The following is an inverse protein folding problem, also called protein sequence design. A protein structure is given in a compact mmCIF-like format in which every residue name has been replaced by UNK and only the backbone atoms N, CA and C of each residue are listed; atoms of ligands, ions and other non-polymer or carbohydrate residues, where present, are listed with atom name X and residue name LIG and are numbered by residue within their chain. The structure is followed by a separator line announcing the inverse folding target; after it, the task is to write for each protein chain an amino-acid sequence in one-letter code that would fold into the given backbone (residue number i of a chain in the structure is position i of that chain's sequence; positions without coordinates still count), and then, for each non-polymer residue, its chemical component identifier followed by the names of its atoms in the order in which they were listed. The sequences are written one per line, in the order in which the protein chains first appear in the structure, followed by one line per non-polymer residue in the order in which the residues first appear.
data_IF_635010434829
#
_entry.id   IF_635010434829
#
_cell.length_a   1.000
_cell.length_b   1.000
_cell.length_c   1.000
_cell.angle_alpha   90.00
_cell.angle_beta   90.00
_cell.angle_gamma   90.00
#
_symmetry.space_group_name_H-M   'P 1'
#
loop_
_entity.id
_entity.type
_entity.pdbx_description
1 polymer ?
#
# COMPACT_ATOMS: atom_id res chain seq x y z
N UNK A 1 -0.04 25.84 18.92
CA UNK A 1 1.16 24.71 17.89
C UNK A 1 2.50 26.07 18.12
N UNK A 2 3.60 25.34 18.66
CA UNK A 2 4.67 26.18 19.08
C UNK A 2 4.80 26.31 17.05
N UNK A 3 6.25 27.32 17.18
CA UNK A 3 7.07 27.67 15.81
C UNK A 3 7.64 25.97 15.39
N UNK A 4 7.96 25.41 16.57
CA UNK A 4 9.03 24.07 15.73
C UNK A 4 7.55 23.41 14.78
N UNK A 5 6.42 22.93 15.78
CA UNK A 5 5.17 21.99 15.37
C UNK A 5 4.90 22.62 13.70
N UNK A 6 4.82 23.70 13.95
CA UNK A 6 3.86 24.47 12.51
C UNK A 6 5.44 24.67 11.60
N UNK A 7 6.60 24.34 12.06
CA UNK A 7 7.84 24.16 10.86
C UNK A 7 7.70 22.92 10.38
N UNK A 8 7.47 21.61 11.15
CA UNK A 8 7.61 20.01 10.93
C UNK A 8 6.00 20.66 10.38
N UNK A 9 4.71 20.35 10.57
CA UNK A 9 4.11 20.09 9.75
C UNK A 9 3.74 20.99 8.39
N UNK A 10 4.44 22.25 8.39
CA UNK A 10 4.33 22.39 6.54
C UNK A 10 5.27 21.50 6.29
N UNK A 11 6.45 21.39 6.84
CA UNK A 11 7.51 19.97 6.26
C UNK A 11 6.60 19.20 5.37
N UNK A 12 6.36 18.21 6.11
CA UNK A 12 5.24 17.05 6.47
C UNK A 12 4.00 17.52 5.06
N UNK A 13 3.57 18.44 5.63
CA UNK A 13 2.60 18.80 4.11
C UNK A 13 3.12 18.64 2.69
N UNK A 14 4.05 19.37 2.88
CA UNK A 14 4.89 19.51 1.42
C UNK A 14 5.39 18.47 1.36
N UNK A 15 5.63 17.18 1.88
CA UNK A 15 6.04 16.32 1.23
C UNK A 15 4.99 14.71 1.24
N UNK A 16 4.17 15.02 1.98
CA UNK A 16 2.68 14.53 1.84
C UNK A 16 2.36 14.00 0.33
N UNK A 17 2.27 14.21 -1.00
CA UNK A 17 2.43 13.67 -2.07
C UNK A 17 3.82 12.38 -2.35
N UNK A 18 4.88 12.60 -1.90
CA UNK A 18 5.98 11.60 -1.83
C UNK A 18 5.41 10.22 -1.41
N UNK A 19 4.72 10.48 0.28
CA UNK A 19 4.36 9.55 1.17
C UNK A 19 3.07 8.92 0.76
N UNK A 20 2.17 9.82 -0.18
CA UNK A 20 0.94 8.63 -1.14
C UNK A 20 1.81 8.28 -1.75
N UNK A 21 3.05 7.90 -2.38
CA UNK A 21 3.20 6.94 -3.26
C UNK A 21 3.35 5.39 -2.56
N UNK A 22 3.30 5.48 -1.60
CA UNK A 22 2.95 4.29 -1.22
C UNK A 22 2.51 3.40 -1.33
N UNK A 23 1.42 3.94 -1.68
CA UNK A 23 0.10 3.59 -2.52
C UNK A 23 0.33 2.47 -3.67
N UNK A 24 0.91 3.01 -4.67
CA UNK A 24 1.96 2.24 -5.98
C UNK A 24 2.85 1.28 -5.98
N UNK A 25 3.71 1.35 -4.61
CA UNK A 25 4.37 0.33 -4.61
C UNK A 25 4.18 -0.98 -4.67
N UNK A 26 5.00 -1.98 -5.84
CA UNK A 26 4.70 -3.67 -5.81
C UNK A 26 5.63 -3.86 -5.14
N UNK A 27 6.09 -3.68 -4.31
CA UNK A 27 7.32 -4.53 -3.18
C UNK A 27 7.73 -3.59 -2.11
N UNK A 28 8.77 -4.49 -1.14
CA UNK A 28 9.35 -3.87 -0.13
C UNK A 28 10.19 -3.24 -0.38
N UNK A 29 10.73 -3.52 -1.32
CA UNK A 29 12.10 -2.59 -1.92
C UNK A 29 11.75 -0.88 -2.13
N UNK A 30 10.59 -1.20 -2.88
CA UNK A 30 9.90 -0.10 -3.77
C UNK A 30 9.16 1.25 -2.46
N UNK A 31 8.64 0.22 -1.32
CA UNK A 31 8.68 1.00 -0.28
C UNK A 31 9.40 1.57 0.43
N UNK A 32 10.77 0.82 0.67
CA UNK A 32 11.46 1.83 1.31
C UNK A 32 12.47 2.82 0.73
N UNK A 33 11.96 2.48 -1.02
CA UNK A 33 12.48 3.74 -1.77
C UNK A 33 11.63 4.88 -1.24
N UNK A 34 10.13 4.90 -1.31
CA UNK A 34 9.43 6.03 -0.81
C UNK A 34 9.41 6.86 0.68
N UNK A 35 9.79 5.75 1.39
CA UNK A 35 10.34 5.85 3.01
C UNK A 35 11.70 7.03 2.98
N UNK A 36 12.40 6.83 2.02
CA UNK A 36 14.03 7.58 2.21
C UNK A 36 14.10 8.79 1.46
N UNK A 37 12.66 8.42 0.26
CA UNK A 37 12.82 10.05 -0.41
C UNK A 37 11.93 10.95 0.29
N UNK A 38 10.94 10.47 1.10
CA UNK A 38 10.14 11.45 2.15
C UNK A 38 10.62 11.85 3.03
N UNK A 39 11.72 10.91 3.89
CA UNK A 39 12.48 11.63 4.77
C UNK A 39 13.51 12.75 4.36
N UNK A 40 14.14 12.61 3.30
CA UNK A 40 15.19 13.46 2.41
C UNK A 40 14.33 14.23 2.28
N UNK A 41 12.99 14.54 1.61
CA UNK A 41 12.16 15.86 1.66
C UNK A 41 11.55 16.13 2.48
N UNK A 42 11.50 15.58 3.86
CA UNK A 42 11.29 16.05 5.39
C UNK A 42 12.73 17.03 5.87
N UNK A 43 14.07 16.37 5.64
CA UNK A 43 15.03 16.49 6.15
C UNK A 43 15.47 17.98 5.20
N UNK A 44 15.40 17.85 4.19
CA UNK A 44 15.70 19.05 3.12
C UNK A 44 15.07 20.56 3.33
N UNK A 45 14.12 20.72 4.38
CA UNK A 45 13.38 21.83 4.90
C UNK A 45 13.40 21.97 6.42
N UNK A 46 14.05 20.83 7.07
CA UNK A 46 14.09 20.41 8.42
C UNK A 46 15.41 20.86 8.99
N UNK A 47 16.22 20.47 8.18
CA UNK A 47 17.64 19.95 8.72
C UNK A 47 18.52 20.30 7.57
N UNK A 48 18.94 21.42 7.48
CA UNK A 48 19.24 22.21 6.21
C UNK A 48 20.60 21.83 6.03
N UNK A 49 20.92 22.40 7.13
CA UNK A 49 22.73 21.97 7.15
C UNK A 49 23.29 20.73 7.10
N UNK A 50 22.33 19.58 7.82
CA UNK A 50 23.37 17.97 7.36
C UNK A 50 22.55 18.37 5.62
N UNK A 51 21.33 17.99 5.34
CA UNK A 51 21.06 18.12 3.83
C UNK A 51 21.93 18.09 2.84
N UNK A 52 22.57 19.80 3.20
CA UNK A 52 23.69 20.46 2.07
C UNK A 52 24.89 20.10 2.30
N UNK A 53 25.05 19.30 3.64
CA UNK A 53 26.59 18.36 3.47
C UNK A 53 26.22 16.75 2.51
N UNK A 54 25.17 16.27 2.64
CA UNK A 54 24.57 15.12 2.09
C UNK A 54 24.92 15.56 0.33
N UNK A 55 23.83 16.83 -0.25
CA UNK A 55 23.78 16.90 -1.07
C UNK A 55 24.96 17.56 -2.20
N UNK A 56 26.04 17.91 -1.44
CA UNK A 56 27.13 18.15 -1.80
C UNK A 56 27.94 16.94 -2.13
N UNK A 57 27.85 15.97 -1.26
CA UNK A 57 28.18 14.67 -1.71
C UNK A 57 27.89 13.71 -2.81
N UNK A 58 26.30 13.91 -2.58
CA UNK A 58 25.25 13.32 -3.86
C UNK A 58 25.72 13.88 -5.14
N UNK A 59 26.61 14.87 -5.62
CA UNK A 59 26.63 15.57 -6.70
C UNK A 59 27.29 14.48 -7.51
N UNK A 60 25.85 13.86 -8.34
CA UNK A 60 25.98 13.07 -9.93
C UNK A 60 25.90 14.17 -10.82
N UNK A 61 26.96 13.98 -11.85
CA UNK A 61 26.70 14.69 -13.22
C UNK A 61 25.18 15.43 -13.43
N UNK A 62 25.04 16.97 -13.50
CA UNK A 62 23.74 17.50 -13.65
C UNK A 62 22.87 16.92 -14.54
N UNK A 63 23.24 15.98 -15.54
CA UNK A 63 22.40 15.81 -16.75
C UNK A 63 21.06 14.28 -15.89
N UNK A 64 21.97 13.68 -14.72
CA UNK A 64 21.31 12.83 -13.93
C UNK A 64 20.40 13.54 -13.56
N UNK A 65 20.29 14.24 -12.74
CA UNK A 65 19.55 15.09 -11.68
C UNK A 65 18.31 15.48 -12.52
N UNK A 66 18.59 16.32 -13.72
CA UNK A 66 17.23 16.77 -14.44
C UNK A 66 16.38 15.19 -15.07
N UNK A 67 16.81 14.36 -15.68
CA UNK A 67 15.89 13.10 -15.69
C UNK A 67 15.28 12.62 -14.19
N UNK A 68 15.67 12.43 -13.22
CA UNK A 68 15.36 11.97 -11.66
C UNK A 68 14.02 13.31 -11.67
N UNK A 69 14.36 14.23 -11.78
CA UNK A 69 13.35 15.61 -11.36
C UNK A 69 11.81 15.61 -12.28
N UNK A 70 12.06 14.72 -13.54
CA UNK A 70 10.92 13.86 -14.18
C UNK A 70 10.39 13.03 -14.35
N UNK A 71 11.02 11.95 -13.13
CA UNK A 71 10.14 11.01 -12.74
C UNK A 71 10.00 10.81 -11.19
N UNK A 72 10.33 12.12 -10.80
CA UNK A 72 9.40 11.62 -9.29
C UNK A 72 8.17 11.57 -8.42
N UNK A 73 7.42 11.21 -9.32
CA UNK A 73 5.74 10.61 -9.28
C UNK A 73 5.87 9.56 -9.09
N UNK A 74 6.62 9.12 -9.29
CA UNK A 74 6.88 7.60 -9.00
C UNK A 74 8.19 6.69 -8.24
N UNK A 75 7.84 5.38 -7.59
CA UNK A 75 8.80 4.77 -7.04
C UNK A 75 10.53 4.48 -7.33
N UNK A 76 9.73 4.49 -9.03
CA UNK A 76 10.83 4.12 -9.85
C UNK A 76 11.87 5.49 -10.04
N UNK A 77 11.45 6.30 -10.00
CA UNK A 77 11.94 7.39 -10.32
C UNK A 77 12.54 8.24 -9.15
N UNK A 78 12.30 7.73 -8.43
CA UNK A 78 12.88 7.73 -7.13
C UNK A 78 14.19 7.18 -6.21
N UNK A 79 14.29 6.13 -7.12
CA UNK A 79 15.45 4.79 -6.71
C UNK A 79 17.25 5.90 -7.10
N UNK A 80 17.12 6.07 -7.92
CA UNK A 80 18.23 6.84 -8.52
C UNK A 80 18.63 7.95 -7.22
N UNK A 81 17.78 8.54 -6.82
CA UNK A 81 18.08 9.79 -5.94
C UNK A 81 18.70 9.32 -4.51
N UNK A 82 17.67 8.14 -4.02
CA UNK A 82 17.66 7.75 -2.53
C UNK A 82 19.06 6.80 -2.73
N UNK A 83 19.33 6.06 -3.77
CA UNK A 83 20.72 4.96 -4.02
C UNK A 83 21.46 5.90 -3.78
N UNK A 84 21.52 7.08 -4.55
CA UNK A 84 23.05 7.87 -3.97
C UNK A 84 22.97 8.70 -2.69
N UNK A 85 21.49 9.47 -2.50
CA UNK A 85 21.62 9.43 -0.88
C UNK A 85 21.57 8.59 0.16
N UNK A 86 21.69 7.10 0.04
CA UNK A 86 22.17 6.01 0.95
C UNK A 86 23.81 5.67 0.97
N UNK A 87 24.18 5.94 -0.29
CA UNK A 87 25.46 5.61 -0.51
C UNK A 87 26.80 7.01 -0.04
N UNK A 88 25.82 7.57 0.31
CA UNK A 88 26.64 9.04 1.41
C UNK A 88 26.95 8.62 2.57
N UNK A 89 28.33 9.30 3.19
CA UNK A 89 28.68 8.86 4.88
C UNK A 89 27.90 9.95 5.19
N UNK A 90 27.29 10.53 4.62
CA UNK A 90 26.46 11.68 5.93
C UNK A 90 24.79 11.29 5.54
N UNK A 91 24.35 10.26 5.10
CA UNK A 91 22.76 9.87 5.59
C UNK A 91 22.41 9.68 6.63
N UNK A 92 23.07 8.42 7.23
CA UNK A 92 23.28 8.15 8.79
C UNK A 92 22.73 9.85 9.74
N UNK A 93 23.74 10.36 9.48
CA UNK A 93 23.52 11.52 9.93
C UNK A 93 22.58 12.65 9.97
N UNK A 94 22.21 12.84 8.64
CA UNK A 94 20.76 13.24 8.52
C UNK A 94 19.51 12.72 8.48
N UNK A 95 19.51 11.57 8.86
CA UNK A 95 18.69 10.70 9.39
C UNK A 95 18.42 11.04 10.79
N UNK A 96 19.31 11.04 11.67
CA UNK A 96 19.66 11.00 13.05
C UNK A 96 19.30 12.63 13.17
N UNK A 97 19.25 13.44 12.52
CA UNK A 97 18.81 14.95 12.58
C UNK A 97 17.33 14.67 12.85
N UNK A 98 17.10 14.33 11.32
CA UNK A 98 15.55 14.32 10.94
C UNK A 98 14.62 13.51 12.28
N UNK A 99 14.86 12.49 12.86
CA UNK A 99 14.59 11.95 13.48
C UNK A 99 14.52 12.25 15.21
N UNK A 100 15.50 13.49 15.39
CA UNK A 100 15.73 14.20 16.74
C UNK A 100 14.27 15.54 16.46
N UNK A 101 14.36 15.89 15.15
CA UNK A 101 13.37 17.22 15.27
C UNK A 101 12.21 16.59 15.09
N UNK A 102 11.75 15.29 14.69
CA UNK A 102 10.75 14.56 15.22
C UNK A 102 10.29 14.45 16.19
N UNK A 103 11.13 13.77 17.23
CA UNK A 103 10.59 13.62 18.38
C UNK A 103 10.52 15.07 19.46
N UNK A 104 11.03 16.01 18.87
CA UNK A 104 10.74 17.34 19.60
C UNK A 104 9.33 17.76 20.13
N UNK A 105 8.95 17.83 18.60
CA UNK A 105 7.41 18.12 18.67
C UNK A 105 6.50 16.65 18.58
N UNK A 106 6.96 15.42 19.49
CA UNK A 106 6.54 14.08 19.78
C UNK A 106 5.76 13.52 18.97
N UNK A 107 6.46 13.47 17.02
CA UNK A 107 6.17 12.69 15.99
C UNK A 107 7.02 11.55 15.66
N UNK A 108 6.47 10.29 15.88
CA UNK A 108 7.14 9.46 15.46
C UNK A 108 6.83 8.96 13.91
N UNK A 109 7.92 9.11 13.14
CA UNK A 109 7.56 9.19 11.63
C UNK A 109 7.65 7.32 11.39
N UNK A 110 8.91 6.68 12.48
CA UNK A 110 8.64 5.07 12.11
C UNK A 110 7.79 4.47 12.40
N UNK A 111 6.86 4.81 13.32
CA UNK A 111 5.63 3.94 13.74
C UNK A 111 4.73 4.15 12.29
N UNK A 112 4.89 6.14 11.78
CA UNK A 112 4.08 6.29 10.91
C UNK A 112 4.00 5.68 9.35
N UNK A 113 5.77 5.40 9.06
CA UNK A 113 6.11 4.39 7.98
C UNK A 113 5.72 2.84 8.11
N UNK A 114 5.84 2.19 9.45
CA UNK A 114 5.39 0.95 9.75
C UNK A 114 4.08 0.50 9.83
N UNK A 115 3.26 1.46 9.65
CA UNK A 115 1.56 0.85 9.67
C UNK A 115 1.68 1.19 8.39
N UNK A 116 2.19 2.44 7.33
CA UNK A 116 1.48 2.40 5.69
C UNK A 116 2.44 1.12 5.22
N UNK A 117 3.44 0.73 5.56
CA UNK A 117 4.67 -0.25 5.21
C UNK A 117 3.63 -1.71 5.03
N UNK A 118 3.09 -2.15 6.36
CA UNK A 118 2.53 -3.50 6.99
C UNK A 118 1.30 -3.21 6.47
N UNK A 119 0.38 -2.43 5.92
CA UNK A 119 -0.96 -2.39 4.86
C UNK A 119 -0.65 -2.79 4.23
N UNK A 120 0.50 -1.73 3.08
CA UNK A 120 0.80 -2.32 1.78
C UNK A 120 1.21 -3.65 1.62
N UNK A 121 1.87 -4.00 2.38
CA UNK A 121 2.40 -5.47 2.26
C UNK A 121 1.66 -6.67 2.41
N UNK A 122 0.76 -6.32 3.30
CA UNK A 122 -0.68 -7.20 3.46
C UNK A 122 -1.61 -7.26 2.30
N UNK A 123 -2.38 -6.34 2.28
CA UNK A 123 -2.98 -5.93 0.72
C UNK A 123 -1.84 -6.49 -0.52
N UNK A 124 -0.99 -6.28 -0.62
CA UNK A 124 0.02 -7.52 -1.68
C UNK A 124 -0.45 -8.85 -2.00
N UNK A 125 0.12 -8.94 -0.37
CA UNK A 125 -0.01 -10.49 -0.39
C UNK A 125 -1.43 -11.03 -0.29
N UNK A 126 -2.29 -10.24 -0.50
CA UNK A 126 -3.96 -11.04 -0.65
C UNK A 126 -4.27 -10.87 -1.90
N UNK A 127 -3.88 -9.91 -2.60
CA UNK A 127 -3.88 -9.48 -3.78
C UNK A 127 -3.68 -10.78 -4.85
N UNK A 128 -1.88 -11.15 -4.26
CA UNK A 128 -1.41 -12.15 -5.27
C UNK A 128 -1.45 -13.44 -5.12
N UNK A 129 -2.39 -13.65 -3.72
CA UNK A 129 -2.82 -15.30 -3.73
C UNK A 129 -4.42 -15.32 -4.41
N UNK A 130 -4.72 -14.20 -4.18
CA UNK A 130 -6.24 -14.31 -5.19
C UNK A 130 -6.12 -13.96 -6.58
N UNK A 131 -5.14 -13.63 -6.99
CA UNK A 131 -4.90 -13.20 -8.28
C UNK A 131 -5.54 -14.70 -9.40
N UNK A 132 -5.03 -15.78 -8.95
CA UNK A 132 -5.34 -17.36 -10.13
C UNK A 132 -6.88 -16.90 -9.86
N UNK A 133 -7.45 -17.24 -8.92
CA UNK A 133 -9.18 -17.22 -8.85
C UNK A 133 -9.76 -16.14 -9.58
N UNK A 134 -9.10 -14.66 -9.18
CA UNK A 134 -9.93 -13.37 -10.37
C UNK A 134 -9.30 -13.97 -11.59
N UNK A 135 -8.40 -14.43 -11.94
CA UNK A 135 -8.34 -14.56 -13.59
C UNK A 135 -9.07 -15.90 -14.25
N UNK A 136 -9.37 -16.52 -13.36
CA UNK A 136 -10.54 -17.93 -13.60
C UNK A 136 -11.80 -17.09 -13.59
N UNK A 137 -12.48 -16.44 -12.69
CA UNK A 137 -13.12 -15.72 -12.88
C UNK A 137 -13.99 -14.45 -13.54
N UNK A 138 -12.59 -13.68 -14.36
CA UNK A 138 -12.70 -12.73 -15.46
C UNK A 138 -12.42 -13.34 -16.65
N UNK A 139 -12.09 -14.90 -16.93
CA UNK A 139 -12.11 -15.34 -18.09
C UNK A 139 -13.64 -16.05 -18.31
N UNK A 140 -14.15 -16.33 -16.78
CA UNK A 140 -15.31 -16.99 -17.27
C UNK A 140 -16.58 -16.11 -17.91
N UNK A 141 -16.55 -14.79 -17.00
CA UNK A 141 -17.33 -13.82 -17.52
C UNK A 141 -17.29 -13.15 -18.81
N UNK A 142 -15.63 -13.38 -19.22
CA UNK A 142 -16.08 -12.66 -20.58
C UNK A 142 -16.50 -13.50 -21.49
N UNK A 143 -16.69 -14.70 -21.38
CA UNK A 143 -17.13 -16.08 -22.46
C UNK A 143 -18.32 -16.62 -22.06
N UNK A 144 -19.11 -16.03 -21.56
CA UNK A 144 -20.47 -15.95 -21.15
C UNK A 144 -21.60 -14.73 -21.69
N UNK A 145 -21.93 -15.13 -22.48
CA UNK A 145 -22.66 -14.59 -23.22
C UNK A 145 -23.94 -14.48 -22.89
N UNK A 146 -24.43 -15.11 -21.94
CA UNK A 146 -25.64 -14.63 -21.31
C UNK A 146 -25.41 -14.32 -19.64
N UNK A 147 -24.35 -13.79 -19.79
CA UNK A 147 -24.12 -13.06 -18.10
C UNK A 147 -24.43 -12.26 -18.25
N UNK A 148 -25.14 -12.01 -16.74
CA UNK A 148 -25.60 -10.77 -16.18
C UNK A 148 -25.07 -10.23 -14.96
N UNK A 149 -25.69 -9.07 -14.51
CA UNK A 149 -25.00 -8.13 -13.58
C UNK A 149 -24.84 -9.07 -12.14
N UNK A 150 -26.10 -10.17 -12.19
CA UNK A 150 -26.03 -10.88 -10.72
C UNK A 150 -24.55 -11.89 -11.02
N UNK A 151 -24.24 -12.47 -11.92
CA UNK A 151 -22.89 -12.86 -12.27
C UNK A 151 -21.51 -12.21 -11.76
N UNK A 152 -21.53 -11.17 -12.43
CA UNK A 152 -20.70 -9.81 -12.02
C UNK A 152 -20.39 -9.68 -10.60
N UNK A 153 -21.66 -9.65 -10.15
CA UNK A 153 -21.71 -9.66 -8.10
C UNK A 153 -21.04 -10.75 -7.32
N UNK A 154 -21.68 -11.82 -8.49
CA UNK A 154 -21.27 -13.30 -7.50
C UNK A 154 -19.43 -13.46 -7.53
N UNK A 155 -19.17 -13.23 -9.00
CA UNK A 155 -17.97 -13.31 -9.36
C UNK A 155 -16.91 -11.88 -7.82
N UNK A 156 -17.53 -10.96 -7.69
CA UNK A 156 -16.68 -9.90 -7.10
C UNK A 156 -17.24 -10.39 -5.45
N UNK A 157 -18.03 -11.29 -5.12
CA UNK A 157 -18.20 -11.50 -3.67
C UNK A 157 -16.96 -13.22 -3.83
N UNK A 158 -17.05 -13.57 -4.54
CA UNK A 158 -16.22 -14.81 -4.87
C UNK A 158 -14.40 -14.50 -4.66
N UNK A 159 -14.16 -13.16 -5.38
CA UNK A 159 -12.85 -12.85 -5.24
C UNK A 159 -12.47 -11.99 -3.78
N UNK A 160 -13.47 -11.58 -3.34
CA UNK A 160 -13.76 -10.75 -2.20
C UNK A 160 -13.42 -11.42 -0.97
N UNK A 161 -14.36 -12.99 -1.00
CA UNK A 161 -13.72 -13.83 -0.07
C UNK A 161 -12.45 -14.47 -0.28
N UNK A 162 -11.84 -14.73 -1.46
CA UNK A 162 -10.33 -15.27 -1.93
C UNK A 162 -9.16 -13.92 -1.30
N UNK A 163 -9.43 -12.72 -1.17
CA UNK A 163 -8.41 -11.89 -0.83
C UNK A 163 -8.83 -11.55 1.06
N UNK A 164 -9.84 -12.10 1.74
CA UNK A 164 -9.79 -11.94 3.04
C UNK A 164 -8.93 -13.43 3.78
N UNK A 165 -8.65 -14.48 2.65
CA UNK A 165 -8.47 -15.59 3.09
C UNK A 165 -6.92 -15.38 3.99
N UNK A 166 -6.37 -14.48 2.95
CA UNK A 166 -4.83 -13.95 2.99
C UNK A 166 -4.87 -12.59 3.78
N UNK A 167 -5.63 -11.79 4.94
CA UNK A 167 -5.98 -11.09 5.51
C UNK A 167 -5.91 -11.54 7.10
N UNK A 168 -4.84 -11.48 7.48
CA UNK A 168 -5.11 -12.25 9.39
C UNK A 168 -5.80 -11.89 9.87
N UNK A 169 -6.35 -10.60 10.32
CA UNK A 169 -7.50 -10.09 11.09
C UNK A 169 -9.03 -10.38 10.46
N UNK A 170 -9.05 -11.21 8.88
CA UNK A 170 -10.02 -11.82 8.40
C UNK A 170 -10.31 -13.28 8.61
N UNK A 171 -9.46 -14.03 9.45
CA UNK A 171 -9.36 -15.17 9.34
C UNK A 171 -10.77 -16.11 10.14
N UNK A 172 -11.55 -15.77 11.18
CA UNK A 172 -12.15 -16.13 12.08
C UNK A 172 -13.45 -15.29 11.04
N UNK A 173 -13.82 -14.13 10.49
CA UNK A 173 -14.83 -14.18 9.69
C UNK A 173 -14.90 -14.66 8.63
N UNK A 174 -13.73 -15.09 7.51
CA UNK A 174 -13.54 -15.50 6.49
C UNK A 174 -14.37 -17.53 6.79
N UNK A 175 -13.76 -18.04 7.88
CA UNK A 175 -14.50 -18.95 8.35
C UNK A 175 -15.99 -19.44 8.89
N UNK A 176 -16.23 -18.12 9.48
CA UNK A 176 -17.73 -17.44 9.62
C UNK A 176 -18.31 -17.83 8.17
N UNK A 177 -18.43 -17.08 7.03
CA UNK A 177 -18.79 -17.47 5.93
C UNK A 177 -18.53 -18.96 5.35
N UNK A 178 -17.33 -19.43 5.32
CA UNK A 178 -17.33 -20.64 4.60
C UNK A 178 -17.92 -21.46 5.34
N UNK A 179 -18.19 -21.53 6.60
CA UNK A 179 -19.44 -22.69 7.10
C UNK A 179 -21.06 -22.08 6.60
N UNK A 180 -20.92 -20.71 6.54
CA UNK A 180 -22.32 -20.63 6.26
C UNK A 180 -22.95 -20.64 5.28
N UNK A 181 -21.95 -20.67 3.84
CA UNK A 181 -22.25 -21.41 2.81
C UNK A 181 -21.77 -22.68 2.46
N UNK A 182 -21.54 -23.82 3.21
CA UNK A 182 -20.90 -25.15 3.53
C UNK A 182 -20.03 -25.36 2.67
N UNK A 183 -18.98 -24.46 2.75
CA UNK A 183 -17.61 -24.79 1.39
C UNK A 183 -17.25 -26.50 2.43
N UNK A 184 -17.00 -27.04 1.33
CA UNK A 184 -15.87 -28.30 1.90
C UNK A 184 -14.59 -27.61 1.81
N UNK A 185 -13.89 -26.77 0.82
CA UNK A 185 -12.63 -26.64 0.98
C UNK A 185 -12.63 -25.13 0.77
N UNK A 186 -12.39 -24.34 2.13
CA UNK A 186 -12.15 -22.96 2.24
C UNK A 186 -11.38 -22.19 1.16
N UNK A 187 -10.55 -23.33 0.77
CA UNK A 187 -8.81 -22.55 -0.25
C UNK A 187 -9.91 -22.74 -1.33
N UNK A 188 -10.69 -23.38 -2.02
CA UNK A 188 -11.20 -23.86 -3.24
C UNK A 188 -12.96 -23.27 -3.25
N UNK A 189 -13.68 -22.21 -3.22
CA UNK A 189 -14.55 -21.42 -3.22
C UNK A 189 -15.40 -22.09 -4.28
N UNK A 190 -14.94 -22.40 -5.33
CA UNK A 190 -15.52 -22.52 -6.48
C UNK A 190 -16.13 -24.42 -7.11
N UNK A 191 -14.93 -24.67 -5.90
CA UNK A 191 -15.69 -26.55 -5.53
C UNK A 191 -17.39 -26.27 -4.90
N UNK A 192 -18.24 -27.22 -5.59
CA UNK A 192 -19.30 -27.41 -5.49
C UNK A 192 -20.55 -26.10 -5.09
N UNK A 193 -19.49 -24.87 -5.31
CA UNK A 193 -20.44 -23.80 -5.67
C UNK A 193 -21.72 -23.42 -5.71
N UNK A 194 -22.69 -22.93 -4.81
CA UNK A 194 -24.03 -22.76 -4.74
C UNK A 194 -24.67 -21.04 -4.70
N UNK A 195 -25.35 -21.07 -5.72
CA UNK A 195 -25.18 -19.33 -5.66
C UNK A 195 -26.55 -18.98 -5.09
N UNK A 196 -27.29 -19.97 -4.54
CA UNK A 196 -28.64 -19.40 -3.67
C UNK A 196 -28.10 -19.15 -2.18
N UNK A 197 -26.34 -19.67 -1.74
CA UNK A 197 -25.67 -19.68 -0.42
C UNK A 197 -25.27 -18.53 -0.42
N UNK A 198 -24.96 -17.74 -1.35
CA UNK A 198 -23.94 -16.70 -1.39
C UNK A 198 -24.29 -15.59 -2.03
N UNK A 199 -25.09 -15.05 -0.77
CA UNK A 199 -26.29 -13.82 -0.56
C UNK A 199 -25.54 -12.27 0.11
N UNK A 200 -25.09 -11.07 -0.91
CA UNK A 200 -24.58 -10.12 -0.33
C UNK A 200 -25.01 -9.46 1.12
N UNK A 201 -26.66 -9.50 0.94
CA UNK A 201 -27.57 -9.48 2.27
C UNK A 201 -27.11 -10.50 3.69
N UNK A 202 -26.35 -10.94 3.36
CA UNK A 202 -26.27 -12.57 4.81
C UNK A 202 -25.71 -11.12 5.26
N UNK A 203 -26.20 -11.34 6.62
CA UNK A 203 -25.39 -10.57 7.99
C UNK A 203 -24.18 -11.07 7.96
N UNK A 204 -23.67 -12.10 7.73
CA UNK A 204 -22.31 -12.83 7.35
C UNK A 204 -21.51 -12.57 6.48
N UNK A 205 -22.02 -11.52 5.70
CA UNK A 205 -21.25 -11.26 4.66
C UNK A 205 -20.75 -9.71 4.60
N UNK A 206 -21.58 -9.39 5.61
CA UNK A 206 -21.00 -7.75 6.06
C UNK A 206 -19.35 -7.72 6.36
N UNK A 207 -19.32 -8.72 7.44
CA UNK A 207 -18.16 -8.10 8.44
C UNK A 207 -16.66 -8.58 7.39
N UNK A 208 -17.03 -9.29 6.65
CA UNK A 208 -16.29 -9.76 4.95
C UNK A 208 -16.14 -8.72 4.82
N UNK A 209 -17.35 -8.06 4.15
CA UNK A 209 -17.01 -6.85 2.52
C UNK A 209 -16.14 -5.92 3.52
N UNK A 210 -16.85 -5.27 4.77
CA UNK A 210 -16.41 -4.28 5.31
C UNK A 210 -14.62 -4.45 5.80
N UNK A 211 -14.29 -5.48 5.84
CA UNK A 211 -12.49 -6.01 6.35
C UNK A 211 -12.04 -5.62 5.36
N UNK A 212 -12.25 -6.19 3.84
CA UNK A 212 -11.61 -6.31 2.51
C UNK A 212 -11.75 -4.60 2.57
N UNK A 213 -12.57 -4.03 2.76
CA UNK A 213 -12.51 -2.73 1.80
C UNK A 213 -11.54 -1.75 3.16
N UNK A 214 -11.48 -2.31 4.47
CA UNK A 214 -10.61 -1.43 5.59
C UNK A 214 -8.96 -1.88 4.69
N UNK A 215 -8.94 -3.59 5.18
CA UNK A 215 -7.66 -3.82 4.34
C UNK A 215 -6.90 -2.77 2.72
N UNK A 216 -7.84 -2.98 2.16
CA UNK A 216 -7.53 -1.98 0.99
C UNK A 216 -7.48 -0.74 1.02
N UNK A 217 -7.84 0.07 1.95
CA UNK A 217 -8.05 1.65 1.98
C UNK A 217 -5.90 1.11 3.46
N UNK A 218 -6.44 0.48 4.06
CA UNK A 218 -4.97 0.27 4.83
C UNK A 218 -3.52 0.46 3.69
N UNK A 219 -3.35 -0.78 2.69
CA UNK A 219 -2.85 -1.16 1.28
C UNK A 219 -3.19 0.37 0.38
N UNK A 220 -3.40 1.54 0.77
CA UNK A 220 -3.37 2.58 -0.30
C UNK A 220 -4.22 2.61 -1.64
N UNK A 221 -5.70 1.49 -1.39
CA UNK A 221 -6.21 1.10 -2.35
C UNK A 221 -7.34 0.96 -2.15
N UNK A 222 -8.20 0.10 -2.94
CA UNK A 222 -9.61 -0.13 -2.98
C UNK A 222 -9.86 -1.71 -3.55
N UNK A 223 -10.87 -2.79 -3.01
CA UNK A 223 -11.62 -3.54 -3.67
C UNK A 223 -11.59 -3.39 -5.27
N UNK A 224 -12.19 -2.46 -5.81
CA UNK A 224 -12.72 -1.64 -7.33
C UNK A 224 -11.20 -1.53 -8.14
N UNK A 225 -10.42 -1.29 -7.87
CA UNK A 225 -8.83 -0.92 -8.10
C UNK A 225 -8.65 -2.35 -8.13
N UNK A 226 -8.37 -3.00 -7.26
CA UNK A 226 -7.80 -4.34 -7.24
C UNK A 226 -8.56 -5.23 -8.05
N UNK A 227 -10.12 -5.50 -8.11
CA UNK A 227 -10.44 -6.49 -9.47
C UNK A 227 -10.57 -5.62 -10.53
N UNK A 228 -10.22 -4.30 -11.06
CA UNK A 228 -10.47 -3.63 -12.45
C UNK A 228 -8.85 -4.32 -13.21
N UNK A 229 -7.59 -4.30 -11.86
CA UNK A 229 -6.21 -4.41 -12.58
C UNK A 229 -6.42 -5.94 -13.04
#
# INVERSE_FOLDING_TARGET
MTPEELSFTTAFNKNRPTLALFSKCASKDELHIIRDAFFLGLASLLCTKEYGSLRESMIIDPTSFTSIANSLNTPKGLEVMVTAARASDQWEGLLAALHEVAAQVNSDLDEIWSILERGRLEWLSAINSAHPLKVILKKALKNDDKRTEKDDVDAKMIYMYALSLSIPELQEISETWSNKVNMEDKMNPLQNYNVDLWDCRSNEWRPLDLGVQEAAQRGGSSFRDAWEA
#
